data_IF_555336061553
#
_entry.id   IF_555336061553
#
_cell.length_a   1.000
_cell.length_b   1.000
_cell.length_c   1.000
_cell.angle_alpha   90.00
_cell.angle_beta   90.00
_cell.angle_gamma   90.00
#
_symmetry.space_group_name_H-M   'P 1'
#
loop_
_entity.id
_entity.type
_entity.pdbx_description
1 polymer ?
#
# COMPACT_ATOMS: atom_id res chain seq x y z
N UNK A 1 -29.21 44.77 8.90
CA UNK A 1 -30.11 43.92 8.97
C UNK A 1 -30.26 43.01 7.78
N UNK A 2 -30.94 43.53 6.69
CA UNK A 2 -31.17 42.96 5.48
C UNK A 2 -29.75 42.22 4.88
N UNK A 3 -28.63 43.52 4.93
CA UNK A 3 -27.24 43.77 3.68
C UNK A 3 -26.31 42.16 4.93
N UNK A 4 -26.72 42.18 6.06
CA UNK A 4 -26.25 41.05 6.64
C UNK A 4 -26.39 39.69 6.23
N UNK A 5 -27.95 39.80 5.89
CA UNK A 5 -28.32 38.71 5.72
C UNK A 5 -27.88 38.09 4.45
N UNK A 6 -27.86 39.14 3.33
CA UNK A 6 -27.63 38.65 1.67
C UNK A 6 -26.41 38.28 2.15
N UNK A 7 -25.76 39.03 2.46
CA UNK A 7 -23.67 38.92 2.32
C UNK A 7 -23.39 37.16 3.19
N UNK A 8 -24.38 36.53 4.25
CA UNK A 8 -24.33 35.87 4.71
C UNK A 8 -25.70 34.35 3.76
N UNK A 9 -25.94 35.03 3.00
CA UNK A 9 -26.97 33.74 2.08
C UNK A 9 -26.17 33.42 0.80
N UNK A 10 -25.23 34.63 0.61
CA UNK A 10 -24.30 34.68 -0.58
C UNK A 10 -22.84 33.97 -0.03
N UNK A 11 -22.66 34.06 1.09
CA UNK A 11 -21.72 33.01 1.62
C UNK A 11 -22.15 31.59 2.18
N UNK A 12 -22.92 31.43 2.11
CA UNK A 12 -23.75 30.08 2.17
C UNK A 12 -23.65 29.48 0.95
N UNK A 13 -24.53 30.37 -0.02
CA UNK A 13 -24.69 30.15 -1.87
C UNK A 13 -22.86 30.02 -2.25
N UNK A 14 -21.71 30.28 -2.23
CA UNK A 14 -20.81 30.47 -2.28
C UNK A 14 -19.97 29.54 -1.70
N UNK A 15 -20.30 28.61 -0.64
CA UNK A 15 -19.52 27.19 0.30
C UNK A 15 -20.45 26.15 -0.79
N UNK A 16 -22.00 26.20 -0.91
CA UNK A 16 -22.30 25.11 -1.92
C UNK A 16 -21.82 25.11 -2.99
N UNK A 17 -21.30 26.11 -4.14
CA UNK A 17 -20.73 26.00 -4.96
C UNK A 17 -19.35 25.96 -5.12
N UNK A 18 -18.88 25.73 -3.74
CA UNK A 18 -17.35 25.20 -3.24
C UNK A 18 -17.15 23.87 -2.73
N UNK A 19 -18.43 23.14 -2.58
CA UNK A 19 -18.69 21.77 -2.41
C UNK A 19 -18.34 20.75 -3.60
N UNK A 20 -17.71 19.98 -3.48
CA UNK A 20 -17.68 19.26 -4.96
C UNK A 20 -18.24 18.52 -5.68
N UNK A 21 -19.03 18.12 -6.73
CA UNK A 21 -20.16 18.31 -7.32
C UNK A 21 -20.38 16.23 -6.90
N UNK A 22 -21.49 16.29 -6.08
CA UNK A 22 -22.03 14.61 -6.17
C UNK A 22 -21.39 13.75 -7.43
N UNK A 23 -21.66 14.02 -8.44
CA UNK A 23 -21.25 13.13 -9.48
C UNK A 23 -20.06 13.36 -9.55
N UNK A 24 -19.15 13.67 -9.37
CA UNK A 24 -17.60 13.71 -9.11
C UNK A 24 -17.11 13.09 -8.14
N UNK A 25 -17.33 13.22 -6.72
CA UNK A 25 -17.27 12.14 -5.95
C UNK A 25 -17.61 10.97 -6.47
N UNK A 26 -18.80 10.59 -6.74
CA UNK A 26 -19.03 9.24 -7.37
C UNK A 26 -17.71 8.50 -8.29
N UNK A 27 -17.29 9.01 -9.54
CA UNK A 27 -16.35 8.94 -10.39
C UNK A 27 -15.17 8.82 -9.56
N UNK A 28 -14.59 9.93 -8.62
CA UNK A 28 -13.56 9.51 -7.84
C UNK A 28 -13.69 8.45 -6.93
N UNK A 29 -14.64 7.73 -6.39
CA UNK A 29 -14.88 6.52 -5.50
C UNK A 29 -14.58 5.59 -6.62
N UNK A 30 -15.21 5.41 -7.76
CA UNK A 30 -15.09 4.21 -8.55
C UNK A 30 -13.75 4.21 -9.35
N UNK A 31 -13.01 5.26 -9.32
CA UNK A 31 -11.66 5.03 -9.58
C UNK A 31 -10.86 4.55 -8.57
N UNK A 32 -11.02 4.91 -7.70
CA UNK A 32 -10.02 4.45 -6.54
C UNK A 32 -10.46 2.93 -6.33
N UNK A 33 -11.83 2.80 -6.43
CA UNK A 33 -12.13 1.04 -6.35
C UNK A 33 -11.92 0.74 -7.89
N UNK A 34 -11.53 0.73 -8.60
CA UNK A 34 -11.16 0.22 -10.13
C UNK A 34 -9.54 -0.04 -9.57
N UNK A 35 -8.98 1.13 -9.65
CA UNK A 35 -7.67 1.28 -9.79
C UNK A 35 -7.00 -0.35 -8.52
N UNK A 36 -7.59 0.09 -7.65
CA UNK A 36 -7.03 -1.11 -6.43
C UNK A 36 -7.54 -2.15 -6.30
N UNK A 37 -8.85 -2.72 -7.01
CA UNK A 37 -9.53 -4.07 -7.36
C UNK A 37 -8.52 -4.71 -8.06
N UNK A 38 -7.72 -3.86 -9.62
CA UNK A 38 -6.77 -4.02 -10.55
C UNK A 38 -5.54 -4.81 -9.70
N UNK A 39 -5.09 -4.08 -8.97
CA UNK A 39 -4.01 -4.71 -8.14
C UNK A 39 -4.55 -6.11 -7.16
N UNK A 40 -5.57 -6.21 -6.54
CA UNK A 40 -5.88 -7.02 -5.49
C UNK A 40 -6.14 -8.24 -5.95
N UNK A 41 -7.05 -8.41 -7.52
CA UNK A 41 -7.39 -9.81 -8.29
C UNK A 41 -5.95 -10.17 -8.28
N UNK A 42 -5.33 -9.85 -8.24
CA UNK A 42 -3.97 -11.06 -9.07
C UNK A 42 -2.75 -11.14 -7.70
N UNK A 43 -2.43 -9.99 -7.37
CA UNK A 43 -1.34 -9.25 -6.66
C UNK A 43 -0.67 -11.05 -5.53
N UNK A 44 -1.89 -10.69 -4.41
CA UNK A 44 -1.45 -11.75 -3.34
C UNK A 44 -1.55 -13.71 -3.83
N UNK A 45 -2.51 -13.67 -4.73
CA UNK A 45 -2.73 -15.04 -5.40
C UNK A 45 -1.79 -15.75 -6.74
N UNK A 46 -0.51 -14.48 -6.85
CA UNK A 46 0.66 -14.58 -8.50
C UNK A 46 1.28 -15.65 -7.46
N UNK A 47 2.08 -15.82 -6.02
CA UNK A 47 2.92 -16.74 -6.07
C UNK A 47 2.36 -18.06 -5.88
N UNK A 48 1.13 -18.45 -5.14
CA UNK A 48 0.87 -19.69 -5.64
C UNK A 48 0.44 -20.15 -7.26
N UNK A 49 0.53 -19.09 -8.00
CA UNK A 49 0.10 -19.23 -9.53
C UNK A 49 0.94 -19.62 -10.02
N UNK A 50 2.32 -19.08 -9.61
CA UNK A 50 3.83 -19.36 -10.27
C UNK A 50 4.19 -20.51 -9.75
N UNK A 51 3.73 -21.51 -8.66
CA UNK A 51 4.57 -22.47 -7.88
C UNK A 51 3.23 -23.84 -8.93
N UNK A 52 1.91 -23.17 -9.20
CA UNK A 52 1.73 -24.04 -10.31
C UNK A 52 2.26 -24.21 -11.82
N UNK A 53 3.68 -23.57 -12.13
CA UNK A 53 3.93 -23.58 -13.47
C UNK A 53 5.33 -24.67 -13.04
N UNK A 54 5.69 -25.78 -13.84
CA UNK A 54 6.90 -26.68 -13.68
C UNK A 54 7.97 -25.99 -13.60
N UNK A 55 8.98 -26.05 -13.04
CA UNK A 55 9.87 -25.73 -12.88
C UNK A 55 10.31 -24.40 -12.05
N UNK A 56 9.41 -23.85 -12.05
CA UNK A 56 9.31 -22.11 -10.95
C UNK A 56 10.29 -22.55 -9.54
N UNK A 57 11.04 -21.92 -9.24
CA UNK A 57 11.76 -21.85 -7.90
C UNK A 57 10.99 -20.71 -7.12
N UNK A 58 11.61 -20.86 -5.93
CA UNK A 58 11.09 -19.96 -4.91
C UNK A 58 11.45 -18.11 -4.91
N UNK A 59 13.08 -18.87 -5.14
CA UNK A 59 13.67 -17.43 -5.62
C UNK A 59 12.79 -16.62 -7.12
N UNK A 60 12.62 -17.29 -8.07
CA UNK A 60 11.81 -17.00 -9.24
C UNK A 60 10.48 -16.36 -8.72
N UNK A 61 9.73 -16.64 -7.48
CA UNK A 61 8.77 -16.17 -6.84
C UNK A 61 8.85 -14.56 -6.32
N UNK A 62 10.04 -14.58 -6.02
CA UNK A 62 10.33 -13.37 -4.98
C UNK A 62 10.97 -12.24 -6.15
N UNK A 63 11.33 -12.65 -7.21
CA UNK A 63 12.04 -11.71 -8.63
C UNK A 63 10.71 -11.79 -9.25
N UNK A 64 9.40 -12.05 -9.22
CA UNK A 64 7.76 -11.64 -9.84
C UNK A 64 8.03 -10.92 -8.79
N UNK A 65 7.51 -10.80 -7.62
CA UNK A 65 7.10 -9.51 -6.70
C UNK A 65 8.18 -8.88 -6.74
N UNK A 66 9.23 -8.76 -6.71
CA UNK A 66 10.16 -7.48 -7.11
C UNK A 66 10.47 -6.81 -8.45
N UNK A 67 9.59 -7.21 -9.35
CA UNK A 67 8.80 -6.44 -10.55
C UNK A 67 8.33 -4.95 -9.98
N UNK A 68 7.28 -4.80 -8.37
CA UNK A 68 6.78 -4.46 -7.98
C UNK A 68 7.35 -3.00 -7.54
N UNK A 69 8.91 -3.32 -6.68
CA UNK A 69 9.39 -2.80 -6.25
C UNK A 69 10.38 -1.88 -7.39
N UNK A 70 10.91 -2.34 -8.52
CA UNK A 70 10.99 -1.77 -9.44
C UNK A 70 10.17 -0.65 -10.17
N UNK A 71 8.92 -0.95 -10.77
CA UNK A 71 7.84 -0.70 -11.01
C UNK A 71 8.11 1.17 -9.85
N UNK A 72 8.10 1.12 -8.59
CA UNK A 72 7.55 1.94 -7.68
C UNK A 72 8.87 2.47 -7.90
N UNK A 73 10.15 1.82 -7.92
CA UNK A 73 11.32 2.77 -8.27
C UNK A 73 11.46 3.81 -9.65
N UNK A 74 10.75 3.53 -10.63
CA UNK A 74 10.81 4.22 -12.16
C UNK A 74 9.41 4.92 -11.80
N UNK A 75 8.40 4.88 -11.25
CA UNK A 75 7.22 5.42 -11.28
C UNK A 75 6.97 7.29 -11.50
N UNK A 76 8.29 7.62 -9.80
CA UNK A 76 8.25 8.84 -9.72
C UNK A 76 8.69 9.74 -11.41
N UNK A 77 9.61 8.76 -12.01
CA UNK A 77 10.35 9.34 -12.97
C UNK A 77 8.99 9.64 -13.95
N UNK A 78 8.14 8.44 -14.80
CA UNK A 78 6.88 8.78 -15.09
C UNK A 78 6.36 9.83 -15.02
N UNK A 79 5.75 9.63 -13.83
CA UNK A 79 4.91 11.01 -13.15
C UNK A 79 5.43 12.64 -13.92
N UNK A 80 7.21 12.60 -12.98
CA UNK A 80 7.23 13.78 -12.74
C UNK A 80 8.23 14.21 -14.61
N UNK A 81 8.31 13.31 -15.01
CA UNK A 81 8.93 13.80 -16.75
C UNK A 81 7.73 13.67 -17.47
N UNK A 82 6.43 13.25 -17.35
CA UNK A 82 5.47 13.44 -18.39
C UNK A 82 3.90 13.66 -18.13
N UNK A 83 3.80 13.12 -17.14
CA UNK A 83 2.21 13.12 -16.40
C UNK A 83 2.28 14.94 -15.76
N UNK A 84 3.25 15.43 -14.94
CA UNK A 84 3.55 16.45 -14.46
C UNK A 84 3.51 17.72 -15.85
N UNK A 85 3.99 17.30 -16.93
CA UNK A 85 4.37 18.33 -17.86
C UNK A 85 3.68 18.43 -18.94
N UNK A 86 2.82 17.32 -19.95
CA UNK A 86 2.84 17.22 -21.11
C UNK A 86 1.12 16.78 -21.18
N UNK A 87 0.81 15.79 -20.12
CA UNK A 87 -0.62 15.14 -20.25
C UNK A 87 -1.47 15.55 -18.80
N UNK A 88 -2.75 15.26 -19.13
CA UNK A 88 -3.60 15.83 -18.18
C UNK A 88 -3.78 14.36 -17.62
N UNK A 89 -3.46 14.31 -16.01
CA UNK A 89 -3.42 13.10 -15.05
C UNK A 89 -4.46 11.95 -15.73
N UNK A 90 -5.64 12.39 -15.40
CA UNK A 90 -7.08 10.50 -16.27
C UNK A 90 -6.44 10.15 -17.38
N UNK A 91 -5.97 11.55 -18.33
CA UNK A 91 -5.91 11.14 -19.91
C UNK A 91 -4.81 9.59 -19.72
N UNK A 92 -3.33 9.90 -19.27
CA UNK A 92 -2.16 9.00 -18.92
C UNK A 92 -2.76 7.94 -18.00
N UNK A 93 -3.30 7.98 -17.08
CA UNK A 93 -4.31 7.39 -16.13
C UNK A 93 -5.27 5.92 -17.26
N UNK A 94 -5.88 6.67 -17.98
CA UNK A 94 -6.47 5.17 -18.93
C UNK A 94 -5.31 5.20 -20.10
N UNK A 95 -4.43 5.21 -20.40
CA UNK A 95 -3.93 4.98 -21.44
C UNK A 95 -2.68 3.82 -20.59
N UNK A 96 -2.36 3.98 -19.31
CA UNK A 96 -1.73 2.70 -18.53
C UNK A 96 -2.67 2.12 -18.11
N UNK A 97 -3.31 1.83 -17.98
CA UNK A 97 -4.52 0.66 -17.74
C UNK A 97 -4.75 0.10 -18.91
N UNK A 98 -5.21 0.98 -19.81
CA UNK A 98 -5.20 0.03 -21.34
C UNK A 98 -4.04 -0.86 -22.17
N UNK A 99 -2.78 -0.15 -21.88
CA UNK A 99 -1.61 -0.68 -22.10
C UNK A 99 -1.34 -1.60 -21.03
N UNK A 100 -1.37 -2.00 -19.45
CA UNK A 100 -1.31 -2.71 -18.67
C UNK A 100 -2.21 -3.85 -18.65
N UNK A 101 -3.18 -3.81 -19.34
CA UNK A 101 -4.86 -4.62 -19.81
C UNK A 101 -3.96 -6.06 -20.84
N UNK A 102 -3.45 -5.04 -21.53
CA UNK A 102 -2.77 -5.91 -22.89
C UNK A 102 -1.38 -7.11 -22.52
N UNK A 103 -0.64 -6.48 -21.44
CA UNK A 103 0.26 -7.33 -20.75
C UNK A 103 -0.72 -8.11 -19.47
N UNK A 104 -1.56 -8.07 -19.17
CA UNK A 104 -2.07 -8.77 -18.21
C UNK A 104 -3.11 -10.10 -19.03
N UNK A 105 -3.47 -9.93 -19.99
CA UNK A 105 -4.25 -10.34 -20.76
C UNK A 105 -2.87 -11.56 -21.33
N UNK A 106 -2.07 -10.97 -22.32
CA UNK A 106 -0.82 -11.94 -22.34
C UNK A 106 -0.27 -12.66 -21.45
N UNK A 107 0.06 -12.47 -19.78
CA UNK A 107 0.11 -13.18 -18.80
C UNK A 107 -0.80 -14.49 -18.98
N UNK A 108 -1.56 -14.18 -19.33
CA UNK A 108 -2.72 -15.03 -18.59
C UNK A 108 -3.09 -16.51 -19.91
N UNK A 109 -1.85 -16.01 -20.73
CA UNK A 109 -2.07 -16.82 -21.55
C UNK A 109 -0.62 -18.22 -22.19
N UNK A 110 0.67 -17.37 -21.00
CA UNK A 110 1.56 -17.77 -21.32
C UNK A 110 1.93 -18.71 -20.09
N UNK A 111 2.40 -20.21 -19.81
CA UNK A 111 2.66 -20.98 -18.86
C UNK A 111 4.07 -21.49 -18.85
N UNK A 112 5.38 -20.27 -18.94
CA UNK A 112 6.78 -20.30 -18.49
C UNK A 112 6.89 -19.27 -17.71
N UNK A 113 8.05 -18.96 -17.17
CA UNK A 113 8.62 -18.08 -16.30
C UNK A 113 9.14 -17.10 -17.21
N UNK A 114 9.91 -17.41 -18.28
CA UNK A 114 10.72 -16.45 -19.67
C UNK A 114 10.28 -15.18 -19.92
N UNK A 115 8.96 -16.15 -20.20
CA UNK A 115 7.73 -15.10 -20.64
C UNK A 115 6.73 -14.19 -19.79
N UNK A 116 6.68 -15.06 -18.49
CA UNK A 116 5.68 -14.07 -17.32
C UNK A 116 6.60 -12.95 -17.38
N UNK A 117 7.78 -13.12 -16.71
CA UNK A 117 8.53 -11.69 -15.92
C UNK A 117 8.71 -10.67 -16.78
N UNK A 118 9.28 -11.00 -17.84
CA UNK A 118 9.45 -9.67 -18.56
C UNK A 118 7.56 -8.70 -18.96
N UNK A 119 6.69 -9.42 -19.11
CA UNK A 119 5.35 -8.89 -19.49
C UNK A 119 4.89 -8.43 -17.85
N UNK A 120 5.18 -8.84 -16.82
CA UNK A 120 4.60 -8.85 -15.30
C UNK A 120 5.46 -7.18 -14.76
N UNK A 121 6.85 -6.98 -15.55
CA UNK A 121 7.89 -6.06 -15.33
C UNK A 121 7.38 -4.99 -16.05
N UNK A 122 6.97 -5.16 -17.34
CA UNK A 122 6.43 -3.94 -18.03
C UNK A 122 4.95 -3.72 -17.22
N UNK A 123 4.25 -4.48 -16.81
CA UNK A 123 2.81 -3.83 -16.46
C UNK A 123 2.90 -3.50 -15.18
N UNK A 124 4.14 -3.60 -14.51
CA UNK A 124 4.44 -3.12 -13.12
C UNK A 124 4.94 -1.84 -13.25
N UNK A 125 5.70 -1.61 -14.12
CA UNK A 125 6.07 0.03 -14.78
C UNK A 125 4.92 0.70 -15.06
N UNK A 126 4.03 0.14 -16.21
CA UNK A 126 3.46 0.63 -16.17
C UNK A 126 1.84 0.76 -15.49
N UNK A 127 1.51 -0.17 -14.32
CA UNK A 127 0.65 0.04 -13.25
C UNK A 127 1.19 0.99 -11.99
N UNK A 128 2.82 1.26 -11.84
CA UNK A 128 3.06 1.59 -10.06
C UNK A 128 2.84 3.40 -10.54
N UNK A 129 2.54 4.14 -11.80
CA UNK A 129 2.41 5.56 -12.12
C UNK A 129 1.16 5.97 -11.39
N UNK A 130 0.14 4.55 -11.71
CA UNK A 130 -1.04 4.76 -11.29
C UNK A 130 -2.04 5.28 -10.24
N UNK A 131 -0.91 4.81 -9.00
CA UNK A 131 -1.09 5.03 -7.99
C UNK A 131 -1.08 6.20 -7.00
N UNK A 132 0.00 7.58 -8.19
CA UNK A 132 0.66 8.39 -7.79
C UNK A 132 -1.10 9.75 -8.83
N UNK A 133 -1.18 8.70 -9.94
CA UNK A 133 -2.11 9.47 -11.12
C UNK A 133 -3.63 9.76 -10.10
N UNK A 134 -4.21 8.40 -9.34
CA UNK A 134 -5.55 8.60 -8.94
C UNK A 134 -5.38 9.42 -7.51
N UNK A 135 -4.37 9.97 -7.08
CA UNK A 135 -4.46 10.66 -5.95
C UNK A 135 -4.42 12.31 -6.76
N UNK A 136 -3.44 12.20 -7.44
CA UNK A 136 -3.23 13.81 -8.12
C UNK A 136 -4.81 14.01 -8.92
N UNK A 137 -5.33 13.17 -9.52
CA UNK A 137 -6.74 13.29 -9.69
C UNK A 137 -7.94 13.84 -9.02
N UNK A 138 -7.39 12.87 -7.75
CA UNK A 138 -9.02 13.12 -6.30
C UNK A 138 -8.27 14.63 -5.63
N UNK A 139 -7.03 15.02 -5.58
CA UNK A 139 -6.43 16.05 -4.69
C UNK A 139 -6.97 17.51 -5.59
N UNK A 140 -7.13 17.62 -6.75
CA UNK A 140 -7.46 18.29 -7.86
C UNK A 140 -8.74 18.98 -7.65
N UNK A 141 -9.83 17.83 -7.23
CA UNK A 141 -11.38 18.13 -7.16
C UNK A 141 -11.91 18.38 -5.70
N UNK A 142 -11.16 17.77 -5.11
CA UNK A 142 -11.16 18.19 -3.59
C UNK A 142 -10.74 19.52 -3.03
N UNK A 143 -12.02 19.90 -2.08
CA UNK A 143 -11.71 20.91 -1.65
C UNK A 143 -11.80 21.31 -0.27
N UNK A 144 -11.78 20.40 0.63
CA UNK A 144 -10.81 20.01 1.89
C UNK A 144 -10.50 18.67 1.60
N UNK A 145 -8.95 18.31 1.50
CA UNK A 145 -8.41 17.08 1.18
C UNK A 145 -8.04 16.73 2.63
N UNK A 146 -8.30 17.26 3.51
CA UNK A 146 -8.35 16.11 4.97
C UNK A 146 -9.53 15.54 5.38
N UNK A 147 -10.91 15.77 5.00
CA UNK A 147 -11.90 15.54 5.41
C UNK A 147 -12.39 14.73 4.22
N UNK A 148 -12.23 15.28 2.67
CA UNK A 148 -13.15 14.42 2.13
C UNK A 148 -11.89 13.02 0.89
N UNK A 149 -11.07 13.08 1.40
CA UNK A 149 -9.75 12.35 0.91
C UNK A 149 -10.01 11.02 1.09
N UNK A 150 -10.07 11.35 2.45
CA UNK A 150 -10.36 9.87 3.40
C UNK A 150 -11.50 8.90 2.81
N UNK A 151 -12.48 9.89 2.53
CA UNK A 151 -13.60 9.22 2.46
C UNK A 151 -13.85 8.50 1.10
N UNK A 152 -12.80 9.03 -0.32
CA UNK A 152 -13.01 8.87 -1.18
C UNK A 152 -11.55 7.65 -1.46
N UNK A 153 -10.30 7.70 -0.80
CA UNK A 153 -9.49 6.59 -0.64
C UNK A 153 -10.08 5.41 0.30
N UNK A 154 -11.31 5.28 0.74
CA UNK A 154 -11.31 4.15 1.64
C UNK A 154 -12.06 3.33 0.39
N UNK A 155 -12.85 3.67 -0.68
CA UNK A 155 -12.93 2.74 -1.68
C UNK A 155 -11.45 2.32 -2.56
N UNK A 156 -10.92 2.39 -2.41
CA UNK A 156 -9.65 1.68 -2.90
C UNK A 156 -9.53 0.19 -1.96
N UNK A 157 -9.33 0.60 -0.75
CA UNK A 157 -9.19 -0.54 0.39
C UNK A 157 -10.74 -1.70 -0.04
N UNK A 158 -11.61 -0.79 -0.51
CA UNK A 158 -12.64 -1.88 -0.72
C UNK A 158 -13.15 -2.43 -2.24
N UNK A 159 -12.41 -1.90 -2.93
CA UNK A 159 -12.04 -2.54 -4.25
C UNK A 159 -11.16 -3.86 -4.06
N UNK A 160 -10.04 -3.96 -3.08
CA UNK A 160 -8.99 -4.75 -2.63
C UNK A 160 -9.78 -6.13 -2.20
N UNK A 161 -10.21 -5.88 -1.14
CA UNK A 161 -11.61 -6.53 -0.21
C UNK A 161 -12.59 -7.44 -1.05
N UNK A 162 -12.80 -6.51 -2.52
CA UNK A 162 -14.35 -7.37 -3.11
C UNK A 162 -13.48 -8.10 -4.35
N UNK A 163 -12.25 -8.05 -4.41
CA UNK A 163 -11.31 -8.50 -5.66
C UNK A 163 -10.81 -9.98 -4.91
N UNK A 164 -10.35 -9.95 -3.63
CA UNK A 164 -9.78 -11.26 -2.85
C UNK A 164 -11.01 -11.80 -2.76
N UNK A 165 -12.51 -11.81 -1.86
CA UNK A 165 -13.36 -12.02 -1.95
C UNK A 165 -14.08 -13.02 -3.50
N UNK A 166 -14.04 -12.35 -4.65
CA UNK A 166 -14.12 -13.47 -5.72
C UNK A 166 -13.45 -14.03 -6.24
N UNK A 167 -12.06 -14.32 -5.76
CA UNK A 167 -10.93 -15.28 -6.01
C UNK A 167 -11.52 -16.45 -4.97
N UNK A 168 -12.02 -15.85 -3.38
CA UNK A 168 -12.57 -17.01 -2.78
C UNK A 168 -13.72 -17.32 -3.40
N UNK A 169 -14.91 -16.77 -3.63
CA UNK A 169 -15.65 -17.09 -3.99
C UNK A 169 -15.82 -17.75 -5.34
N UNK A 170 -15.19 -17.94 -6.23
CA UNK A 170 -15.50 -18.61 -7.73
C UNK A 170 -14.15 -19.90 -7.50
N UNK A 171 -13.52 -19.62 -5.90
CA UNK A 171 -12.86 -20.98 -5.69
C UNK A 171 -11.48 -21.14 -6.73
N UNK A 172 -11.15 -20.52 -7.34
CA UNK A 172 -9.94 -20.26 -8.49
C UNK A 172 -8.93 -20.86 -7.74
N UNK A 173 -8.39 -21.09 -6.63
CA UNK A 173 -7.40 -21.39 -5.77
C UNK A 173 -7.31 -23.00 -5.67
N UNK A 174 -8.51 -23.42 -5.04
CA UNK A 174 -9.03 -24.75 -4.67
C UNK A 174 -9.19 -25.53 -6.90
N UNK A 175 -9.42 -24.99 -7.85
CA UNK A 175 -10.00 -25.36 -9.16
C UNK A 175 -8.71 -25.67 -10.23
N UNK A 176 -7.49 -25.13 -9.52
CA UNK A 176 -6.38 -24.69 -10.03
C UNK A 176 -6.89 -23.67 -11.42
N UNK A 177 -7.25 -22.71 -11.36
CA UNK A 177 -8.06 -21.72 -11.94
C UNK A 177 -7.36 -20.32 -12.23
N UNK A 178 -6.06 -20.52 -10.92
CA UNK A 178 -5.94 -19.15 -10.81
C UNK A 178 -4.89 -17.86 -12.00
N UNK A 179 -5.32 -18.38 -13.30
CA UNK A 179 -5.02 -17.99 -14.47
C UNK A 179 -5.87 -16.98 -14.94
N UNK A 180 -7.58 -16.76 -14.10
CA UNK A 180 -8.42 -16.32 -14.28
C UNK A 180 -8.69 -15.09 -13.67
N UNK A 181 -7.34 -14.72 -12.41
CA UNK A 181 -7.06 -13.31 -11.96
C UNK A 181 -6.77 -12.16 -12.86
N UNK A 182 -5.55 -13.01 -13.46
CA UNK A 182 -4.85 -12.02 -14.40
C UNK A 182 -6.32 -11.97 -15.57
N UNK A 183 -6.99 -12.50 -16.27
CA UNK A 183 -7.93 -12.49 -16.78
C UNK A 183 -9.10 -11.37 -16.46
N UNK A 184 -9.61 -11.37 -15.52
CA UNK A 184 -10.01 -10.31 -14.69
C UNK A 184 -9.27 -8.96 -14.40
N UNK A 185 -8.14 -9.03 -14.05
CA UNK A 185 -7.46 -8.00 -13.56
C UNK A 185 -7.11 -7.08 -15.25
N UNK A 186 -7.40 -8.24 -16.19
CA UNK A 186 -6.90 -7.22 -17.83
C UNK A 186 -8.50 -6.48 -17.81
N UNK A 187 -9.76 -7.82 -17.83
CA UNK A 187 -11.22 -6.74 -17.96
C UNK A 187 -11.02 -5.53 -17.03
N UNK A 188 -11.22 -5.74 -15.80
CA UNK A 188 -11.18 -4.56 -14.81
C UNK A 188 -10.63 -3.04 -15.38
N UNK A 189 -8.87 -3.61 -16.22
CA UNK A 189 -8.13 -2.69 -16.10
C UNK A 189 -8.81 -2.31 -17.86
N UNK A 190 -9.33 -2.58 -18.45
CA UNK A 190 -9.54 -1.63 -19.81
C UNK A 190 -11.15 -1.38 -19.40
N UNK A 191 -11.69 -1.66 -18.40
CA UNK A 191 -13.21 -1.01 -17.63
C UNK A 191 -12.81 0.56 -17.37
N UNK A 192 -11.58 0.06 -16.37
CA UNK A 192 -10.69 1.22 -15.73
C UNK A 192 -9.87 2.46 -16.54
N UNK A 193 -9.56 1.82 -17.55
CA UNK A 193 -8.85 2.83 -18.53
C UNK A 193 -9.80 3.64 -19.20
N UNK A 194 -11.03 2.93 -20.01
CA UNK A 194 -11.96 3.93 -20.51
C UNK A 194 -12.61 4.56 -19.54
N UNK A 195 -12.76 4.15 -18.64
CA UNK A 195 -13.96 4.95 -17.46
C UNK A 195 -12.93 6.57 -17.01
N UNK A 196 -11.71 5.83 -17.03
CA UNK A 196 -10.59 7.57 -17.00
C UNK A 196 -10.80 8.56 -17.87
N UNK A 197 -11.19 8.28 -19.47
CA UNK A 197 -11.59 9.17 -20.00
C UNK A 197 -12.88 9.98 -20.00
N UNK A 198 -13.66 9.64 -18.90
CA UNK A 198 -14.60 10.47 -18.26
C UNK A 198 -14.71 10.96 -17.45
N UNK A 199 -13.33 11.00 -16.02
CA UNK A 199 -12.90 11.61 -15.02
C UNK A 199 -12.69 13.34 -15.29
N UNK A 200 -12.95 14.27 -14.18
CA UNK A 200 -12.61 15.34 -14.85
C UNK A 200 -11.77 16.05 -14.88
N UNK A 201 -11.22 16.90 -16.01
CA UNK A 201 -10.00 17.31 -16.52
C UNK A 201 -9.03 18.01 -15.21
N UNK A 202 -8.32 17.03 -15.60
CA UNK A 202 -6.63 17.83 -14.67
C UNK A 202 -5.32 17.72 -15.45
N UNK A 203 -5.14 18.83 -15.70
CA UNK A 203 -4.26 19.38 -16.20
C UNK A 203 -2.89 19.09 -15.38
N UNK A 204 -1.80 19.10 -16.14
CA UNK A 204 -0.31 18.71 -15.91
C UNK A 204 -0.24 20.24 -14.69
N UNK A 205 0.46 20.07 -13.21
CA UNK A 205 0.42 21.09 -12.71
C UNK A 205 1.91 21.90 -12.46
N UNK A 206 2.66 21.54 -13.44
CA UNK A 206 4.15 21.70 -14.38
C UNK A 206 4.16 22.13 -15.03
N UNK A 207 2.95 22.26 -15.47
CA UNK A 207 3.60 22.61 -17.77
C UNK A 207 4.26 23.64 -17.94
N UNK A 208 5.61 23.50 -18.66
CA UNK A 208 6.35 24.60 -19.23
C UNK A 208 7.05 24.29 -18.27
N UNK A 209 7.75 23.71 -16.52
CA UNK A 209 8.54 24.27 -15.98
C UNK A 209 9.85 22.67 -16.19
N UNK A 210 10.62 23.05 -15.62
CA UNK A 210 11.51 22.29 -15.81
C UNK A 210 11.59 21.86 -14.26
N UNK A 211 11.37 20.15 -14.03
CA UNK A 211 11.63 19.37 -12.81
C UNK A 211 13.19 19.04 -12.43
N UNK A 212 14.13 18.75 -11.56
CA UNK A 212 15.49 18.32 -11.25
C UNK A 212 15.17 16.99 -11.05
N UNK A 213 15.91 16.01 -11.64
CA UNK A 213 15.90 14.73 -11.16
C UNK A 213 15.72 14.63 -9.64
N UNK A 214 17.09 15.92 -9.08
CA UNK A 214 16.87 15.83 -7.77
C UNK A 214 16.09 15.70 -7.03
N UNK A 215 14.62 16.70 -7.48
CA UNK A 215 13.03 16.86 -6.55
C UNK A 215 12.80 15.52 -7.24
N UNK A 216 12.70 14.82 -8.08
CA UNK A 216 12.01 13.10 -8.71
C UNK A 216 11.79 12.50 -7.38
N UNK A 217 13.07 12.07 -7.25
CA UNK A 217 13.80 11.37 -6.03
C UNK A 217 13.93 11.54 -4.56
N UNK A 218 13.59 12.62 -4.50
CA UNK A 218 13.39 13.57 -3.06
C UNK A 218 15.39 13.85 -2.30
N UNK A 219 15.89 14.18 -3.37
CA UNK A 219 17.20 14.24 -2.82
C UNK A 219 17.25 15.25 -1.89
N UNK A 220 16.33 16.56 -2.11
CA UNK A 220 16.06 17.73 -1.30
C UNK A 220 15.81 17.23 0.26
N UNK A 221 15.44 15.81 0.54
CA UNK A 221 15.04 15.03 2.19
C UNK A 221 16.16 14.96 2.30
N UNK A 222 17.41 14.52 1.86
CA UNK A 222 18.62 13.72 2.21
C UNK A 222 18.75 14.68 3.55
N UNK A 223 19.10 16.03 3.62
CA UNK A 223 18.93 17.15 4.87
C UNK A 223 18.56 16.20 6.36
N UNK A 224 17.08 15.47 5.97
CA UNK A 224 16.69 14.75 6.84
C UNK A 224 17.26 13.39 7.80
N UNK A 225 18.65 12.67 7.04
CA UNK A 225 18.93 12.06 7.80
C UNK A 225 20.36 11.83 8.57
N UNK A 226 20.46 13.66 8.87
CA UNK A 226 21.45 14.00 9.61
C UNK A 226 20.75 14.05 11.39
N UNK A 227 19.31 14.32 11.15
CA UNK A 227 19.06 13.59 12.15
C UNK A 227 19.02 12.46 12.43
N UNK A 228 19.54 12.17 13.90
CA UNK A 228 19.95 10.75 14.32
C UNK A 228 18.57 10.19 14.52
N UNK A 229 17.49 10.89 15.13
CA UNK A 229 15.87 10.02 15.14
C UNK A 229 15.57 10.17 13.67
N UNK A 230 15.53 10.51 12.73
CA UNK A 230 14.80 10.55 11.70
C UNK A 230 15.49 9.23 10.64
N UNK A 231 16.96 9.45 10.81
CA UNK A 231 17.78 8.21 10.28
C UNK A 231 17.67 6.68 11.40
N UNK A 232 17.29 6.77 11.98
CA UNK A 232 16.78 5.24 12.91
C UNK A 232 15.20 5.43 12.56
N UNK A 233 14.81 6.26 12.23
CA UNK A 233 12.83 5.61 11.85
C UNK A 233 13.43 4.83 10.05
N UNK A 234 14.38 6.25 9.09
CA UNK A 234 14.44 5.84 7.73
C UNK A 234 15.05 4.31 8.02
N UNK A 235 15.91 4.13 8.33
CA UNK A 235 16.37 2.24 8.29
C UNK A 235 15.45 1.89 8.62
N UNK A 236 14.87 1.60 10.27
CA UNK A 236 13.88 1.31 10.34
C UNK A 236 12.86 0.55 9.63
N UNK A 237 12.08 1.56 8.59
CA UNK A 237 11.12 1.47 7.85
C UNK A 237 11.49 0.74 6.45
N UNK A 238 13.22 1.03 6.12
CA UNK A 238 13.57 0.04 5.19
C UNK A 238 13.39 -1.52 5.34
N UNK A 239 13.82 -1.75 6.64
CA UNK A 239 14.09 -3.29 7.45
C UNK A 239 13.14 -3.73 7.66
N UNK A 240 12.23 -3.53 8.34
CA UNK A 240 10.57 -3.44 8.28
C UNK A 240 9.65 -3.86 7.06
N UNK A 241 10.15 -3.29 5.39
CA UNK A 241 9.73 -3.77 4.63
C UNK A 241 10.08 -5.24 4.00
N UNK A 242 11.46 -5.39 4.84
CA UNK A 242 11.68 -7.36 4.65
C UNK A 242 10.94 -8.08 5.24
N UNK A 243 10.48 -8.14 6.52
CA UNK A 243 9.16 -9.01 6.83
C UNK A 243 7.82 -8.63 6.31
N UNK A 244 7.56 -7.00 6.21
CA UNK A 244 6.16 -7.23 4.99
C UNK A 244 6.04 -7.99 3.64
N UNK A 245 7.41 -7.73 3.11
CA UNK A 245 7.32 -8.69 1.68
C UNK A 245 7.17 -10.14 1.67
N UNK A 246 7.66 -11.06 2.74
CA UNK A 246 7.31 -11.94 2.95
C UNK A 246 5.79 -12.50 3.03
N UNK A 247 5.28 -11.28 3.66
CA UNK A 247 3.43 -11.49 3.76
C UNK A 247 2.82 -11.62 2.74
N UNK A 248 2.99 -10.60 1.75
CA UNK A 248 3.00 -10.50 0.21
C UNK A 248 3.26 -11.89 -0.90
N UNK A 249 4.17 -12.14 -0.38
CA UNK A 249 4.83 -13.27 -1.22
C UNK A 249 3.98 -14.80 -0.84
N UNK A 250 4.50 -14.75 0.28
CA UNK A 250 4.24 -16.31 0.69
C UNK A 250 3.22 -16.64 1.84
N UNK A 251 2.53 -15.73 2.36
CA UNK A 251 0.97 -16.23 2.99
C UNK A 251 0.08 -16.86 1.95
N UNK A 252 -0.52 -16.23 0.81
CA UNK A 252 -1.26 -17.08 0.35
C UNK A 252 -0.83 -18.38 -0.66
N UNK A 253 0.66 -18.90 -0.34
CA UNK A 253 1.03 -20.01 -0.87
C UNK A 253 0.79 -20.98 0.50
N UNK A 254 1.35 -20.48 1.75
CA UNK A 254 1.35 -21.15 2.64
C UNK A 254 0.34 -21.32 3.07
N UNK A 255 -1.00 -21.18 2.95
CA UNK A 255 -2.19 -21.34 3.35
C UNK A 255 -2.53 -21.95 2.44
N UNK A 256 -2.42 -21.60 1.10
CA UNK A 256 -3.04 -23.02 0.10
C UNK A 256 -2.17 -24.46 0.31
N UNK A 257 -0.86 -24.65 0.44
CA UNK A 257 0.13 -25.54 1.21
C UNK A 257 -0.78 -26.41 1.92
N UNK A 258 -0.62 -25.52 3.45
CA UNK A 258 -1.28 -26.39 4.29
C UNK A 258 -3.12 -26.74 4.11
N UNK A 259 -3.67 -26.22 3.21
CA UNK A 259 -5.09 -26.57 2.67
C UNK A 259 -5.95 -25.70 3.66
N UNK A 260 -5.69 -24.51 3.60
CA UNK A 260 -7.04 -23.46 3.65
C UNK A 260 -7.74 -23.28 2.91
N UNK A 261 -8.80 -23.66 2.60
CA UNK A 261 -9.89 -23.20 1.79
C UNK A 261 -10.29 -21.80 1.84
N UNK A 262 -10.54 -21.02 0.42
CA UNK A 262 -10.63 -19.72 0.30
C UNK A 262 -9.46 -18.83 0.94
N UNK A 263 -7.95 -18.75 0.33
CA UNK A 263 -7.26 -18.08 1.22
C UNK A 263 -7.07 -17.11 0.73
N UNK A 264 -7.14 -16.38 -0.53
CA UNK A 264 -7.48 -14.91 -0.72
C UNK A 264 -8.76 -14.58 -0.13
N UNK A 265 -9.92 -15.19 0.25
CA UNK A 265 -10.76 -14.53 0.51
C UNK A 265 -10.75 -14.69 2.37
N UNK A 266 -10.35 -15.67 2.73
CA UNK A 266 -10.02 -15.14 3.77
C UNK A 266 -8.79 -14.04 4.43
N UNK A 267 -7.81 -13.59 3.35
CA UNK A 267 -6.17 -12.80 3.68
C UNK A 267 -7.25 -11.12 3.46
N UNK A 268 -8.49 -11.10 3.22
CA UNK A 268 -8.75 -10.12 3.37
C UNK A 268 -9.63 -9.27 4.63
N UNK A 269 -9.53 -10.26 5.36
CA UNK A 269 -9.50 -9.97 6.60
C UNK A 269 -8.71 -9.08 7.01
N UNK A 270 -7.62 -9.47 7.44
CA UNK A 270 -6.43 -8.36 7.05
C UNK A 270 -6.30 -6.96 6.13
N UNK A 271 -6.82 -6.68 5.24
CA UNK A 271 -7.61 -5.30 4.80
C UNK A 271 -8.41 -4.93 5.94
N UNK A 272 -9.73 -5.63 6.01
CA UNK A 272 -10.94 -5.18 6.53
C UNK A 272 -10.30 -4.94 8.71
N UNK A 273 -9.54 -5.34 8.58
CA UNK A 273 -8.45 -4.67 10.29
C UNK A 273 -7.95 -3.63 9.86
N UNK A 274 -7.60 -3.27 8.90
CA UNK A 274 -6.55 -1.74 8.34
C UNK A 274 -7.75 -1.25 8.05
N UNK A 275 -8.51 -0.72 8.13
CA UNK A 275 -9.45 -0.01 7.57
C UNK A 275 -10.38 0.17 8.82
N UNK A 276 -10.23 -0.63 9.68
CA UNK A 276 -10.61 -0.73 11.22
C UNK A 276 -9.41 0.03 12.04
N UNK A 277 -8.77 0.00 12.61
CA UNK A 277 -7.52 0.65 13.06
C UNK A 277 -7.42 2.02 12.27
N UNK A 278 -7.54 2.33 10.90
CA UNK A 278 -7.16 3.60 10.38
C UNK A 278 -8.58 4.44 10.76
N UNK A 279 -9.32 4.04 11.21
CA UNK A 279 -10.59 4.98 11.91
C UNK A 279 -10.25 4.67 13.15
N UNK A 280 -9.70 4.13 13.74
CA UNK A 280 -9.31 4.17 15.39
C UNK A 280 -8.17 5.05 15.52
N UNK A 281 -7.01 5.34 14.51
CA UNK A 281 -5.70 5.88 14.58
C UNK A 281 -5.38 7.01 15.37
N UNK A 282 -6.79 8.19 15.42
CA UNK A 282 -6.80 9.48 15.50
C UNK A 282 -6.79 8.80 17.66
N UNK A 283 -7.56 8.02 17.81
CA UNK A 283 -7.81 7.86 19.47
C UNK A 283 -6.47 7.23 20.45
N UNK A 284 -5.87 6.35 19.30
CA UNK A 284 -4.65 5.88 19.73
C UNK A 284 -3.28 6.60 19.43
N UNK A 285 -3.23 7.16 18.55
CA UNK A 285 -1.97 8.28 18.20
C UNK A 285 -2.21 9.21 19.24
N UNK A 286 -3.49 9.91 19.96
CA UNK A 286 -3.15 10.84 21.28
C UNK A 286 -3.03 10.63 22.28
N UNK A 287 -2.75 8.56 22.13
CA UNK A 287 -2.50 8.47 23.74
C UNK A 287 -1.42 7.79 24.31
N UNK A 288 -0.96 7.24 22.56
CA UNK A 288 0.28 6.27 22.60
C UNK A 288 1.60 7.25 21.77
N UNK A 289 1.25 8.04 20.64
CA UNK A 289 2.14 9.18 20.19
C UNK A 289 3.34 8.10 19.06
N UNK A 290 4.05 8.81 18.65
CA UNK A 290 4.66 7.83 17.68
C UNK A 290 4.95 6.93 17.92
N UNK A 291 6.32 7.04 18.89
CA UNK A 291 7.13 5.93 19.33
C UNK A 291 6.99 4.86 19.64
N UNK A 292 5.87 5.15 20.36
CA UNK A 292 4.96 3.49 20.66
C UNK A 292 4.01 2.65 19.72
N UNK A 293 3.61 3.87 19.14
CA UNK A 293 2.75 3.38 17.62
C UNK A 293 3.67 2.82 17.03
N UNK A 294 4.49 3.22 16.10
CA UNK A 294 6.06 2.31 15.49
C UNK A 294 5.84 1.49 16.45
N UNK A 295 6.76 0.84 17.68
CA UNK A 295 6.43 0.12 18.36
C UNK A 295 5.83 -0.74 18.51
N UNK A 296 4.20 -1.21 18.32
CA UNK A 296 3.29 -1.95 18.55
C UNK A 296 3.02 -2.53 17.20
N UNK A 297 3.09 -1.74 16.09
CA UNK A 297 3.54 -1.72 15.07
C UNK A 297 4.88 -3.37 14.66
N UNK A 298 5.61 -2.69 14.77
CA UNK A 298 6.96 -4.11 14.93
C UNK A 298 6.79 -5.06 15.72
N UNK A 299 6.24 -4.91 17.23
CA UNK A 299 5.97 -5.97 17.66
C UNK A 299 4.58 -6.52 17.07
N UNK A 300 3.63 -6.34 16.60
CA UNK A 300 2.31 -6.70 16.02
C UNK A 300 3.51 -7.76 14.68
N UNK A 301 4.22 -7.14 14.27
CA UNK A 301 4.95 -7.53 12.76
C UNK A 301 5.35 -9.20 13.17
N UNK A 302 6.12 -9.13 14.49
CA UNK A 302 6.49 -10.18 15.00
C UNK A 302 5.78 -11.58 15.52
N UNK A 303 4.67 -11.07 16.35
CA UNK A 303 3.80 -11.82 16.78
C UNK A 303 3.10 -12.36 15.78
N UNK A 304 2.82 -11.79 14.41
CA UNK A 304 1.52 -12.14 13.25
C UNK A 304 2.90 -13.56 12.97
N UNK A 305 3.96 -13.45 12.95
CA UNK A 305 4.83 -14.12 12.32
C UNK A 305 5.24 -15.43 13.00
N UNK A 306 5.06 -15.61 14.23
CA UNK A 306 4.92 -16.14 15.33
C UNK A 306 3.88 -17.14 15.29
N UNK A 307 2.46 -16.43 14.92
CA UNK A 307 1.19 -17.17 15.13
C UNK A 307 1.28 -17.99 13.78
N UNK A 308 2.10 -17.62 12.49
CA UNK A 308 1.73 -18.28 11.37
C UNK A 308 2.89 -19.64 11.54
N UNK A 309 3.67 -19.47 12.27
CA UNK A 309 5.30 -20.16 12.34
C UNK A 309 4.33 -21.70 13.44
N UNK A 310 3.37 -21.13 13.89
CA UNK A 310 2.81 -22.14 15.06
C UNK A 310 1.19 -22.41 14.79
N UNK A 311 0.33 -22.03 13.87
CA UNK A 311 -0.52 -21.88 13.51
C UNK A 311 -0.72 -23.16 12.89
N UNK A 312 -1.92 -23.87 12.65
CA UNK A 312 -2.18 -25.27 11.95
C UNK A 312 -4.01 -25.08 11.37
N UNK A 313 -4.29 -26.19 10.77
CA UNK A 313 -5.52 -26.13 10.20
C UNK A 313 -6.44 -26.90 11.10
N UNK A 314 -5.86 -27.00 12.52
CA UNK A 314 -6.45 -28.15 13.58
C UNK A 314 -7.21 -26.77 14.93
N UNK A 315 -6.67 -27.36 15.76
CA UNK A 315 -6.48 -26.55 17.58
C UNK A 315 -5.86 -24.88 16.99
N UNK A 316 -4.63 -24.85 16.05
CA UNK A 316 -4.31 -23.82 15.39
C UNK A 316 -5.03 -22.38 14.67
N UNK A 317 -5.59 -23.27 14.07
CA UNK A 317 -6.64 -22.23 13.30
C UNK A 317 -7.00 -20.83 13.44
N UNK A 318 -6.93 -20.99 14.83
CA UNK A 318 -7.17 -19.05 15.32
C UNK A 318 -6.12 -18.42 15.32
N UNK A 319 -4.82 -18.99 15.01
CA UNK A 319 -3.55 -18.14 15.44
C UNK A 319 -3.47 -17.86 13.65
N UNK A 320 -4.05 -18.56 12.60
CA UNK A 320 -3.97 -18.10 11.05
C UNK A 320 -4.31 -16.64 11.07
N UNK A 321 -5.96 -17.25 11.58
CA UNK A 321 -6.80 -15.67 11.75
C UNK A 321 -6.16 -14.34 12.27
N UNK A 322 -5.57 -14.82 13.60
CA UNK A 322 -4.66 -13.81 14.44
C UNK A 322 -3.91 -13.25 13.66
N UNK A 323 -3.17 -13.76 12.66
CA UNK A 323 -1.93 -13.64 12.08
C UNK A 323 -2.37 -12.45 11.04
N UNK A 324 -3.55 -13.17 10.36
CA UNK A 324 -3.78 -11.95 9.23
C UNK A 324 -4.52 -10.83 9.85
N UNK A 325 -5.09 -10.95 10.86
CA UNK A 325 -6.38 -9.62 11.53
C UNK A 325 -5.31 -8.65 11.69
N UNK A 326 -3.52 -8.90 12.45
CA UNK A 326 -3.00 -8.32 13.16
C UNK A 326 -2.50 -7.32 11.69
N UNK A 327 -2.76 -7.84 10.44
CA UNK A 327 -2.03 -6.98 9.12
C UNK A 327 -2.31 -5.16 9.51
N UNK A 328 -3.66 -4.61 10.24
CA UNK A 328 -3.89 -3.61 10.18
C UNK A 328 -2.89 -2.86 11.35
N UNK A 329 -2.72 -3.44 12.28
CA UNK A 329 -2.14 -2.97 13.19
C UNK A 329 -0.92 -2.75 12.77
N UNK A 330 -0.36 -3.96 12.16
CA UNK A 330 1.00 -3.72 11.70
C UNK A 330 1.15 -2.34 10.46
N UNK A 331 0.20 -2.76 9.94
CA UNK A 331 0.60 -1.29 8.68
C UNK A 331 0.46 0.22 9.28
N UNK A 332 -0.70 0.38 9.35
CA UNK A 332 -1.11 1.45 9.89
C UNK A 332 -0.41 2.21 11.02
N UNK A 333 0.02 1.47 12.69
CA UNK A 333 0.57 1.45 13.65
C UNK A 333 2.07 1.83 13.07
N UNK A 334 2.81 1.32 11.81
CA UNK A 334 3.69 1.97 11.81
C UNK A 334 3.62 2.54 10.18
N UNK A 335 3.23 2.29 9.10
CA UNK A 335 3.07 2.61 7.87
C UNK A 335 2.50 4.26 7.66
N UNK A 336 1.23 4.32 8.39
CA UNK A 336 0.24 5.36 8.58
C UNK A 336 1.19 6.36 9.33
N UNK A 337 2.04 6.17 10.99
CA UNK A 337 2.47 7.02 12.00
C UNK A 337 3.60 7.63 11.17
N UNK A 338 4.12 6.84 10.24
CA UNK A 338 5.33 7.33 9.83
C UNK A 338 5.23 7.98 8.73
N UNK A 339 4.19 7.99 8.09
CA UNK A 339 4.10 9.32 6.86
C UNK A 339 3.64 10.39 7.75
N UNK A 340 2.80 10.42 8.82
CA UNK A 340 2.45 11.66 10.11
C UNK A 340 3.59 11.64 10.46
N UNK A 341 4.62 11.33 10.78
CA UNK A 341 5.90 11.66 11.60
C UNK A 341 7.08 12.23 10.08
N UNK A 342 7.31 11.61 9.39
CA UNK A 342 7.89 12.30 8.05
C UNK A 342 7.10 13.96 7.63
N UNK A 343 5.96 13.71 7.68
CA UNK A 343 5.24 15.14 7.69
C UNK A 343 5.16 16.41 8.54
N UNK A 344 5.61 15.72 9.62
CA UNK A 344 5.72 16.08 11.05
C UNK A 344 7.72 16.84 10.91
N UNK A 345 8.64 16.28 10.55
CA UNK A 345 10.19 16.02 10.71
C UNK A 345 10.32 16.99 8.93
N UNK A 346 9.80 17.07 8.33
CA UNK A 346 10.27 17.69 6.93
C UNK A 346 9.91 19.16 6.63
N UNK A 347 8.79 19.29 7.24
CA UNK A 347 8.04 21.25 7.69
C UNK A 347 7.60 21.07 6.10
N UNK A 348 7.05 21.89 5.44
CA UNK A 348 6.28 22.09 4.50
C UNK A 348 7.14 22.19 3.10
N UNK A 349 8.02 22.99 3.15
CA UNK A 349 9.13 22.89 1.73
C UNK A 349 9.53 21.13 1.18
N UNK A 350 9.95 20.86 2.40
CA UNK A 350 10.27 19.76 1.46
C UNK A 350 9.60 18.28 1.81
N UNK A 351 8.29 18.36 2.26
CA UNK A 351 7.29 17.18 2.63
C UNK A 351 7.36 16.60 1.34
N UNK A 352 7.02 16.88 -0.06
CA UNK A 352 6.88 16.22 -0.65
C UNK A 352 7.86 15.01 -1.04
N UNK A 353 9.13 15.69 -0.66
CA UNK A 353 10.59 15.12 -1.30
C UNK A 353 11.12 14.01 -0.02
N UNK A 354 10.21 14.36 1.06
CA UNK A 354 10.43 13.48 2.26
C UNK A 354 9.78 12.35 2.26
N UNK A 355 8.16 12.51 1.60
CA UNK A 355 7.56 11.34 1.68
C UNK A 355 7.77 10.41 0.22
N UNK A 356 8.36 10.79 -0.84
CA UNK A 356 8.83 10.36 -1.83
C UNK A 356 10.11 9.57 -1.37
N UNK A 357 10.66 10.13 -0.65
CA UNK A 357 12.46 9.91 -0.23
C UNK A 357 11.90 8.40 0.90
N UNK A 358 10.98 8.66 1.50
CA UNK A 358 10.66 7.37 2.50
C UNK A 358 9.79 6.32 1.45
N UNK A 359 9.15 6.68 0.48
CA UNK A 359 8.56 5.41 -0.22
C UNK A 359 9.27 5.09 -1.25
N UNK A 360 10.56 5.51 -1.70
CA UNK A 360 11.79 4.82 -2.36
C UNK A 360 12.08 3.90 -1.70
N UNK A 361 12.59 4.57 -0.16
CA UNK A 361 13.84 3.47 0.88
C UNK A 361 12.47 2.09 1.21
N UNK A 362 11.13 2.15 1.19
CA UNK A 362 10.66 1.33 1.60
C UNK A 362 10.03 0.04 0.28
N UNK A 363 8.76 0.74 -0.55
CA UNK A 363 8.06 0.39 -1.29
C UNK A 363 9.15 -0.34 -2.98
N UNK A 364 10.30 0.47 -2.80
CA UNK A 364 11.52 0.88 -3.95
C UNK A 364 12.40 -0.44 -3.62
N UNK A 365 13.12 -0.20 -2.44
CA UNK A 365 14.31 -0.75 -1.55
C UNK A 365 14.33 -1.75 -0.83
N UNK A 366 13.69 -1.34 0.20
CA UNK A 366 13.24 -2.38 1.39
C UNK A 366 12.26 -3.52 0.77
N UNK A 367 11.46 -3.32 -0.08
CA UNK A 367 10.57 -4.52 -0.60
C UNK A 367 11.52 -5.46 -1.22
N UNK A 368 11.97 -4.49 -1.98
CA UNK A 368 12.88 -5.18 -3.49
C UNK A 368 13.56 -6.15 -2.81
N UNK A 369 14.91 -5.78 -1.61
CA UNK A 369 15.53 -6.92 -0.61
C UNK A 369 14.64 -7.71 0.04
N UNK A 370 13.78 -7.12 0.66
CA UNK A 370 12.28 -8.37 1.02
C UNK A 370 11.88 -9.27 0.24
N UNK A 371 11.60 -8.91 -0.79
CA UNK A 371 10.94 -10.22 -2.06
C UNK A 371 12.24 -10.90 -2.25
N UNK A 372 13.63 -10.48 -2.47
CA UNK A 372 14.37 -11.38 -2.79
C UNK A 372 14.95 -12.17 -1.63
N UNK A 373 15.12 -11.76 0.24
CA UNK A 373 15.69 -12.52 0.88
C UNK A 373 13.94 -13.36 1.03
N UNK A 374 13.03 -13.68 0.97
CA UNK A 374 11.80 -14.28 0.94
C UNK A 374 12.18 -15.33 -0.02
N UNK A 375 11.82 -15.17 -1.29
CA UNK A 375 11.97 -15.93 -2.22
C UNK A 375 13.61 -17.23 -2.04
N UNK A 376 14.68 -16.45 -1.76
CA UNK A 376 15.51 -17.44 -0.80
C UNK A 376 15.66 -18.24 0.37
N UNK A 377 14.95 -17.48 1.37
CA UNK A 377 14.61 -17.93 2.40
C UNK A 377 13.44 -19.15 2.05
N UNK A 378 12.58 -19.47 1.36
CA UNK A 378 11.82 -20.22 0.83
C UNK A 378 12.48 -21.61 0.52
N UNK A 379 12.93 -21.11 -0.75
CA UNK A 379 13.99 -21.70 -1.37
C UNK A 379 15.28 -23.13 -0.51
N UNK A 380 15.89 -22.05 0.71
CA UNK A 380 15.88 -23.14 1.34
C UNK A 380 15.66 -23.76 2.62
N UNK A 381 14.27 -23.63 2.57
CA UNK A 381 13.16 -24.36 3.63
C UNK A 381 12.56 -25.59 2.21
N UNK A 382 12.68 -25.73 1.42
CA UNK A 382 12.06 -26.46 0.10
C UNK A 382 12.34 -27.72 0.48
N UNK A 383 11.29 -28.88 0.66
CA UNK A 383 11.64 -30.00 1.28
C UNK A 383 10.44 -30.94 -0.03
N UNK A 384 10.80 -31.95 -0.09
CA UNK A 384 10.39 -33.29 -1.12
C UNK A 384 8.78 -32.76 -1.90
N UNK A 385 8.11 -32.86 -0.35
CA UNK A 385 6.35 -32.45 -0.33
C UNK A 385 5.69 -31.04 0.09
N UNK A 386 6.89 -30.04 -0.21
CA UNK A 386 6.31 -28.43 0.18
C UNK A 386 7.72 -28.17 1.01
N UNK A 387 7.15 -26.57 1.98
CA UNK A 387 8.05 -26.32 2.84
C UNK A 387 8.03 -26.16 4.51
N UNK A 388 9.16 -26.14 5.10
CA UNK A 388 9.42 -26.04 6.41
C UNK A 388 8.87 -24.45 7.16
N UNK A 389 7.35 -24.92 7.20
CA UNK A 389 6.90 -23.33 6.95
C UNK A 389 7.19 -22.53 8.42
N UNK A 390 7.40 -23.38 9.08
CA UNK A 390 7.81 -23.00 10.95
C UNK A 390 9.32 -21.92 10.90
N UNK A 391 9.96 -22.61 10.16
CA UNK A 391 11.53 -22.23 9.60
C UNK A 391 11.23 -20.89 8.79
N UNK A 392 10.95 -20.89 8.00
CA UNK A 392 10.24 -19.61 6.88
C UNK A 392 9.65 -18.62 7.26
N UNK A 393 8.74 -19.15 8.51
CA UNK A 393 7.93 -17.70 9.14
C UNK A 393 8.98 -17.16 10.77
N UNK A 394 9.68 -18.05 11.33
CA UNK A 394 10.38 -17.49 12.24
C UNK A 394 11.64 -16.47 11.80
N UNK A 395 11.95 -16.69 10.48
CA UNK A 395 13.33 -15.62 9.51
C UNK A 395 12.40 -14.23 9.71
N UNK A 396 11.13 -13.54 9.07
CA UNK A 396 10.60 -12.72 9.45
C UNK A 396 10.35 -11.87 10.53
N UNK A 397 10.04 -12.99 11.32
CA UNK A 397 9.82 -12.65 13.03
C UNK A 397 11.08 -12.60 13.55
N UNK A 398 12.52 -13.05 13.39
CA UNK A 398 13.60 -12.43 13.76
C UNK A 398 14.09 -11.12 13.29
N UNK A 399 13.53 -11.44 12.06
CA UNK A 399 14.42 -9.98 11.56
C UNK A 399 13.48 -8.72 11.97
N UNK A 400 12.02 -8.47 12.23
CA UNK A 400 11.28 -7.98 12.85
C UNK A 400 11.26 -7.45 14.29
N UNK A 401 12.08 -8.38 15.25
CA UNK A 401 12.56 -8.34 16.49
C UNK A 401 13.70 -7.96 16.76
N UNK A 402 14.78 -7.70 15.32
CA UNK A 402 15.86 -7.06 15.41
C UNK A 402 15.77 -5.85 15.09
N UNK A 403 14.60 -5.26 14.01
CA UNK A 403 14.39 -3.88 13.59
C UNK A 403 13.97 -3.07 14.85
N UNK A 404 12.71 -3.89 15.65
CA UNK A 404 12.34 -3.24 16.68
C UNK A 404 12.85 -3.18 18.10
N UNK A 405 14.12 -3.85 18.20
CA UNK A 405 15.38 -3.85 19.30
C UNK A 405 15.84 -2.22 19.05
N UNK A 406 16.19 -2.41 17.77
CA UNK A 406 17.21 -1.43 17.18
C UNK A 406 16.11 -0.18 17.02
N UNK A 407 15.17 -0.11 17.24
CA UNK A 407 14.51 1.30 17.09
C UNK A 407 13.99 1.30 18.25
N UNK A 408 13.76 0.32 19.39
CA UNK A 408 13.22 0.23 20.59
C UNK A 408 15.08 1.30 21.60
N UNK A 409 16.05 1.27 21.28
CA UNK A 409 17.46 1.38 22.19
C UNK A 409 17.46 2.96 21.04
N UNK A 410 17.61 3.43 20.34
CA UNK A 410 18.29 4.42 19.25
C UNK A 410 16.91 5.68 19.38
N UNK A 411 15.94 5.35 18.92
CA UNK A 411 15.28 6.26 18.55
C UNK A 411 14.11 6.83 20.15
N UNK A 412 14.88 8.16 19.61
CA UNK A 412 14.34 8.97 21.25
C UNK A 412 13.40 10.22 20.38
N UNK A 413 12.05 9.62 21.25
CA UNK A 413 10.99 10.22 21.37
C UNK A 413 11.19 12.01 22.04
N UNK A 414 11.64 12.79 20.83
CA UNK A 414 11.55 13.95 21.89
C UNK A 414 10.13 14.56 21.72
N UNK A 415 9.36 15.02 22.72
CA UNK A 415 8.30 15.66 23.04
C UNK A 415 8.03 17.03 22.19
N UNK A 416 6.83 16.39 21.37
CA UNK A 416 6.74 18.15 20.10
C UNK A 416 5.61 18.64 21.22
N UNK A 417 5.86 19.80 21.36
CA UNK A 417 5.62 20.84 21.93
C UNK A 417 3.42 21.30 21.73
N UNK A 418 3.72 20.67 20.02
CA UNK A 418 2.26 20.83 19.61
C UNK A 418 1.44 19.75 19.90
N UNK A 419 1.83 18.92 20.12
CA UNK A 419 0.65 17.61 20.34
C UNK A 419 1.10 17.96 22.06
N UNK A 420 1.52 18.03 22.93
CA UNK A 420 0.97 18.73 24.03
C UNK A 420 0.40 19.95 24.39
N UNK A 421 0.49 20.38 23.43
CA UNK A 421 -0.43 21.29 23.59
C UNK A 421 -2.00 21.04 23.22
N UNK A 422 -2.21 20.45 22.03
CA UNK A 422 -3.57 19.69 22.06
C UNK A 422 -3.78 18.70 23.08
N UNK A 423 -3.13 18.23 23.56
CA UNK A 423 -3.33 17.08 24.52
C UNK A 423 -4.19 18.04 25.85
N UNK A 424 -3.41 18.65 26.15
CA UNK A 424 -3.60 19.40 27.42
C UNK A 424 -4.73 20.34 27.00
N UNK A 425 -5.20 20.76 26.27
CA UNK A 425 -6.50 21.50 25.52
C UNK A 425 -7.34 20.65 25.50
N UNK A 426 -7.61 19.23 25.24
CA UNK A 426 -8.75 18.29 24.78
C UNK A 426 -8.68 17.55 26.40
N UNK A 427 -7.79 17.65 27.52
CA UNK A 427 -7.97 17.51 28.69
C UNK A 427 -8.71 18.84 29.29
N UNK A 428 -8.54 19.73 29.17
CA UNK A 428 -9.09 20.80 29.69
C UNK A 428 -10.56 21.41 29.59
N UNK A 429 -10.74 20.78 28.27
CA UNK A 429 -12.22 20.82 27.40
C UNK A 429 -13.18 19.71 27.98
N UNK A 430 -12.89 18.44 28.31
CA UNK A 430 -13.63 17.35 29.15
C UNK A 430 -14.25 18.00 30.80
N UNK A 431 -15.48 18.65 31.19
CA UNK A 431 -15.67 18.57 31.99
C UNK A 431 -16.16 17.51 32.26
N UNK A 432 -15.53 16.96 33.97
CA UNK A 432 -16.16 15.37 34.24
C UNK A 432 -17.24 16.11 35.03
N UNK A 433 -18.50 15.70 34.99
CA UNK A 433 -20.11 15.64 35.43
C UNK A 433 -20.22 14.67 34.38
#
# INVERSE_FOLDING_TARGET
MILLKIVHLLFILAQENLAMKFTTRIQLCIMMFLNFFVWGAWFVTMGTYLKSIPGVTDVQVGVAYGTQSLGAIIAPFIIGLIADRFFSAQKILGVLHIAGACFMYYISTVNNFSSFYPALLIYMILYMPTLALVNAVSFKQVTNPEKEFANIRVFGTIGWIVAGLIIGWMAWEQSSSLVNTFRLTAIVSVIMGIFSFTLPNTPPPKAGTKTSLGEIIGLDAIGLLKDKNFLVFFISSLLICIPLAFYYQETNIYLNEIKVQGAAGKMTLGQMSEMIFMFLMPLFFLRLGVKKMLLIGMAAWMVRYILFAYGDTGSGMWMLYGGIILHGICYDFFFVTGQIYTNERSGERIRSSAQGMITLATYGIGMLIGFWVAGLTSEKYTIANGHLWKSIWLTPAGIALVVFLIFALFFKDKKNPVIDTMVDTSIAASPLT
#
